data_IF_982329342548
#
_entry.id   IF_982329342548
#
_cell.length_a   1.000
_cell.length_b   1.000
_cell.length_c   1.000
_cell.angle_alpha   90.00
_cell.angle_beta   90.00
_cell.angle_gamma   90.00
#
_symmetry.space_group_name_H-M   'P 1'
#
loop_
_entity.id
_entity.type
_entity.pdbx_description
1 polymer ?
2 non-polymer ?
3 non-polymer ?
4 non-polymer ?
5 water ?
#
# COMPACT_ATOMS: atom_id res chain seq x y z
N UNK A 3 17.88 8.79 18.61
CA UNK A 3 17.81 9.25 17.19
C UNK A 3 16.36 9.54 16.82
N UNK A 4 15.94 10.80 16.94
CA UNK A 4 14.52 11.14 16.79
C UNK A 4 14.02 10.96 15.36
N UNK A 5 12.86 10.30 15.23
CA UNK A 5 12.23 10.08 13.93
C UNK A 5 11.99 11.39 13.19
N UNK A 6 11.68 12.44 13.96
CA UNK A 6 11.49 13.77 13.40
C UNK A 6 12.69 14.25 12.59
N UNK A 7 13.88 13.74 12.94
CA UNK A 7 15.12 14.07 12.20
C UNK A 7 15.12 13.54 10.76
N UNK A 8 14.43 12.42 10.54
CA UNK A 8 14.27 11.86 9.20
C UNK A 8 13.00 12.37 8.55
N UNK A 9 11.99 12.60 9.40
CA UNK A 9 10.63 12.87 8.94
C UNK A 9 10.63 13.86 7.79
N UNK A 10 10.03 13.41 6.69
CA UNK A 10 9.93 14.18 5.46
C UNK A 10 9.35 15.56 5.76
N UNK A 11 10.19 16.55 5.49
CA UNK A 11 9.97 17.92 5.91
C UNK A 11 8.85 18.58 5.13
N UNK A 12 8.32 17.85 4.16
CA UNK A 12 7.22 18.34 3.36
C UNK A 12 5.94 18.47 4.20
N UNK A 13 4.98 19.19 3.63
CA UNK A 13 3.61 19.20 4.13
C UNK A 13 2.97 17.83 3.90
N UNK A 14 2.21 17.36 4.88
CA UNK A 14 1.55 16.08 4.72
C UNK A 14 0.21 16.30 4.04
N UNK A 15 0.00 15.55 2.95
CA UNK A 15 -1.26 15.56 2.21
C UNK A 15 -2.32 14.81 3.02
N UNK A 16 -3.42 15.51 3.33
CA UNK A 16 -4.48 14.95 4.16
C UNK A 16 -5.86 15.13 3.52
N UNK A 17 -6.84 14.42 4.06
CA UNK A 17 -8.25 14.69 3.81
C UNK A 17 -9.01 14.88 5.14
N UNK A 18 -10.29 15.25 5.06
CA UNK A 18 -11.15 15.43 6.24
C UNK A 18 -12.19 14.32 6.32
N UNK A 19 -12.81 14.13 7.50
CA UNK A 19 -13.81 13.06 7.63
C UNK A 19 -14.98 13.23 6.66
N UNK A 20 -15.29 14.48 6.31
CA UNK A 20 -16.40 14.78 5.41
C UNK A 20 -16.01 14.86 3.92
N UNK A 21 -14.72 14.76 3.63
CA UNK A 21 -14.26 14.63 2.24
C UNK A 21 -14.86 13.34 1.68
N UNK A 22 -15.44 13.41 0.49
CA UNK A 22 -16.04 12.21 -0.13
C UNK A 22 -14.95 11.20 -0.50
N UNK A 23 -15.34 9.93 -0.56
CA UNK A 23 -14.49 8.88 -1.09
C UNK A 23 -13.93 9.25 -2.49
N UNK A 24 -14.80 9.76 -3.37
CA UNK A 24 -14.37 10.21 -4.72
C UNK A 24 -13.23 11.21 -4.63
N UNK A 25 -13.41 12.25 -3.81
CA UNK A 25 -12.39 13.30 -3.66
C UNK A 25 -11.10 12.78 -3.02
N UNK A 26 -11.25 11.84 -2.08
CA UNK A 26 -10.09 11.17 -1.47
C UNK A 26 -9.28 10.40 -2.53
N UNK A 27 -9.99 9.70 -3.41
CA UNK A 27 -9.36 8.99 -4.52
C UNK A 27 -8.58 9.90 -5.46
N UNK A 28 -9.20 11.04 -5.81
CA UNK A 28 -8.56 12.02 -6.68
C UNK A 28 -7.31 12.56 -6.00
N UNK A 29 -7.43 12.83 -4.71
CA UNK A 29 -6.31 13.28 -3.90
C UNK A 29 -5.18 12.23 -3.99
N UNK A 30 -5.51 10.96 -3.81
CA UNK A 30 -4.55 9.85 -3.90
C UNK A 30 -3.86 9.81 -5.26
N UNK A 31 -4.66 9.75 -6.31
CA UNK A 31 -4.16 9.63 -7.67
C UNK A 31 -3.34 10.82 -8.10
N UNK A 32 -3.78 12.01 -7.68
CA UNK A 32 -3.12 13.26 -8.09
C UNK A 32 -1.76 13.41 -7.44
N UNK A 33 -1.75 13.41 -6.11
CA UNK A 33 -0.54 13.64 -5.33
C UNK A 33 0.44 12.46 -5.32
N UNK A 34 0.02 11.33 -5.89
CA UNK A 34 0.81 10.09 -5.94
C UNK A 34 1.00 9.46 -4.55
N UNK A 35 0.40 10.07 -3.53
CA UNK A 35 0.42 9.53 -2.18
C UNK A 35 -0.73 8.57 -1.95
N UNK A 36 -0.36 7.33 -1.67
CA UNK A 36 -1.34 6.27 -1.49
C UNK A 36 -1.66 6.00 0.01
N UNK A 37 -1.29 6.94 0.87
CA UNK A 37 -1.60 6.87 2.31
C UNK A 37 -1.99 8.24 2.83
N UNK A 38 -3.28 8.42 3.16
CA UNK A 38 -3.79 9.73 3.56
C UNK A 38 -4.35 9.78 4.98
N UNK A 39 -3.65 10.49 5.89
CA UNK A 39 -4.22 10.80 7.21
C UNK A 39 -5.52 11.58 7.07
N UNK A 40 -6.48 11.25 7.90
CA UNK A 40 -7.74 11.96 7.98
C UNK A 40 -7.66 12.82 9.24
N UNK A 41 -7.84 14.12 9.07
CA UNK A 41 -7.69 15.08 10.17
C UNK A 41 -8.93 15.98 10.31
N UNK A 42 -9.16 16.51 11.50
CA UNK A 42 -10.17 17.57 11.67
C UNK A 42 -9.72 18.86 11.00
N UNK A 43 -10.68 19.65 10.47
CA UNK A 43 -10.32 20.83 9.65
C UNK A 43 -9.79 22.15 10.28
N UNK A 44 -10.21 22.60 11.46
CA UNK A 44 -10.59 21.81 12.60
C UNK A 44 -9.44 22.19 13.52
N UNK A 45 -8.95 21.21 14.28
CA UNK A 45 -7.74 21.37 15.10
C UNK A 45 -6.54 20.56 14.58
N UNK A 46 -6.68 19.99 13.38
CA UNK A 46 -5.64 19.16 12.76
C UNK A 46 -5.34 17.85 13.49
N UNK A 47 -6.27 17.41 14.34
CA UNK A 47 -6.09 16.14 15.04
C UNK A 47 -6.33 14.96 14.11
N UNK A 48 -5.46 13.96 14.21
CA UNK A 48 -5.59 12.73 13.43
C UNK A 48 -6.77 11.91 13.96
N UNK A 49 -7.77 11.73 13.12
CA UNK A 49 -8.96 10.96 13.50
C UNK A 49 -9.12 9.71 12.64
N UNK A 50 -8.26 9.54 11.65
CA UNK A 50 -8.36 8.37 10.77
C UNK A 50 -7.23 8.31 9.77
N UNK A 51 -7.24 7.27 8.94
CA UNK A 51 -6.27 7.11 7.85
C UNK A 51 -6.94 6.28 6.75
N UNK A 52 -6.62 6.59 5.49
CA UNK A 52 -7.21 5.88 4.36
C UNK A 52 -6.11 5.62 3.33
N UNK A 53 -5.98 4.37 2.91
CA UNK A 53 -4.97 3.98 1.93
C UNK A 53 -5.65 3.30 0.76
N UNK A 54 -4.87 2.93 -0.25
CA UNK A 54 -5.41 2.25 -1.43
C UNK A 54 -6.00 0.89 -1.08
N UNK A 55 -5.50 0.27 -0.01
CA UNK A 55 -6.03 -1.00 0.46
C UNK A 55 -7.46 -0.89 0.97
N UNK A 56 -7.77 0.21 1.63
CA UNK A 56 -9.14 0.49 2.06
C UNK A 56 -10.07 0.64 0.86
N UNK A 57 -9.54 1.23 -0.22
CA UNK A 57 -10.30 1.41 -1.45
C UNK A 57 -10.51 0.05 -2.12
N UNK A 58 -9.48 -0.80 -2.12
CA UNK A 58 -9.59 -2.17 -2.65
C UNK A 58 -10.62 -3.01 -1.86
N UNK A 59 -10.67 -2.80 -0.56
CA UNK A 59 -11.69 -3.38 0.33
C UNK A 59 -13.10 -2.93 -0.11
N UNK A 60 -13.29 -1.61 -0.14
CA UNK A 60 -14.50 -0.94 -0.62
C UNK A 60 -14.99 -1.44 -1.99
N UNK A 61 -14.05 -1.65 -2.91
CA UNK A 61 -14.38 -2.09 -4.27
C UNK A 61 -14.90 -3.53 -4.35
N UNK A 62 -14.72 -4.31 -3.28
CA UNK A 62 -15.08 -5.74 -3.33
C UNK A 62 -14.24 -6.65 -2.45
N UNK A 63 -13.03 -6.22 -2.12
CA UNK A 63 -12.08 -7.04 -1.37
C UNK A 63 -12.48 -7.40 0.04
N UNK A 64 -13.33 -6.61 0.67
CA UNK A 64 -13.71 -6.88 2.05
C UNK A 64 -15.04 -6.32 2.48
N UNK A 65 -15.17 -6.13 3.78
CA UNK A 65 -16.45 -5.77 4.40
C UNK A 65 -16.95 -4.37 4.00
N UNK A 66 -16.03 -3.49 3.63
CA UNK A 66 -16.41 -2.12 3.22
C UNK A 66 -17.16 -2.08 1.90
N UNK A 67 -17.09 -3.18 1.16
CA UNK A 67 -17.84 -3.33 -0.09
C UNK A 67 -19.36 -3.23 0.09
N UNK A 68 -19.82 -3.54 1.30
CA UNK A 68 -21.27 -3.50 1.54
C UNK A 68 -21.86 -2.09 1.57
N UNK A 69 -21.00 -1.08 1.55
CA UNK A 69 -21.46 0.30 1.32
C UNK A 69 -22.01 0.44 -0.11
N UNK A 70 -21.31 -0.14 -1.08
CA UNK A 70 -21.78 -0.20 -2.47
C UNK A 70 -22.99 -1.12 -2.58
N UNK A 71 -22.81 -2.41 -2.26
CA UNK A 71 -23.80 -3.45 -2.58
C UNK A 71 -25.15 -3.30 -1.87
N UNK A 72 -25.14 -2.84 -0.61
CA UNK A 72 -26.36 -2.77 0.20
C UNK A 72 -26.99 -1.40 0.26
N UNK A 73 -26.24 -0.43 0.77
CA UNK A 73 -26.78 0.91 0.96
C UNK A 73 -27.12 1.55 -0.38
N UNK A 74 -26.21 1.41 -1.33
CA UNK A 74 -26.35 2.09 -2.61
C UNK A 74 -26.67 1.13 -3.73
N UNK A 75 -27.12 -0.05 -3.34
CA UNK A 75 -27.70 -1.02 -4.27
C UNK A 75 -26.83 -1.19 -5.50
N UNK A 76 -25.52 -1.25 -5.28
CA UNK A 76 -24.56 -1.54 -6.35
C UNK A 76 -24.10 -0.33 -7.16
N UNK A 77 -24.55 0.86 -6.75
CA UNK A 77 -24.17 2.09 -7.44
C UNK A 77 -22.86 2.65 -6.89
N UNK A 78 -21.77 2.32 -7.58
CA UNK A 78 -20.42 2.75 -7.19
C UNK A 78 -20.28 4.27 -7.24
N UNK A 79 -20.85 4.87 -8.28
CA UNK A 79 -20.78 6.31 -8.46
C UNK A 79 -21.51 7.07 -7.37
N UNK A 80 -22.66 6.55 -6.93
CA UNK A 80 -23.35 7.15 -5.79
C UNK A 80 -22.59 6.91 -4.48
N UNK A 81 -22.07 5.69 -4.32
CA UNK A 81 -21.38 5.27 -3.10
C UNK A 81 -20.15 6.12 -2.82
N UNK A 82 -19.46 6.53 -3.88
CA UNK A 82 -18.26 7.35 -3.71
C UNK A 82 -18.54 8.79 -3.31
N UNK A 83 -19.83 9.16 -3.25
CA UNK A 83 -20.22 10.44 -2.68
C UNK A 83 -20.32 10.42 -1.15
N UNK A 84 -20.25 9.23 -0.55
CA UNK A 84 -20.18 9.09 0.90
C UNK A 84 -18.91 9.71 1.47
N UNK A 85 -18.99 10.29 2.68
CA UNK A 85 -17.80 10.80 3.35
C UNK A 85 -16.80 9.69 3.64
N UNK A 86 -15.52 10.04 3.54
CA UNK A 86 -14.43 9.10 3.73
C UNK A 86 -14.51 8.46 5.13
N UNK A 87 -15.16 9.13 6.08
CA UNK A 87 -15.32 8.57 7.43
C UNK A 87 -16.03 7.22 7.41
N UNK A 88 -16.83 6.95 6.38
CA UNK A 88 -17.51 5.66 6.25
C UNK A 88 -16.57 4.47 6.03
N UNK A 89 -15.39 4.71 5.44
CA UNK A 89 -14.46 3.63 5.10
C UNK A 89 -13.03 3.78 5.61
N UNK A 90 -12.74 4.88 6.31
CA UNK A 90 -11.41 5.08 6.87
C UNK A 90 -11.15 4.13 8.06
N UNK A 91 -9.88 3.84 8.30
CA UNK A 91 -9.53 3.18 9.55
C UNK A 91 -9.44 4.22 10.66
N UNK A 92 -10.11 3.95 11.77
CA UNK A 92 -10.00 4.80 12.97
C UNK A 92 -9.04 4.09 13.94
N UNK A 93 -8.79 4.64 15.14
CA UNK A 93 -7.79 4.00 16.02
C UNK A 93 -6.44 3.89 15.30
N UNK A 94 -5.95 5.02 14.82
CA UNK A 94 -4.75 5.08 14.00
C UNK A 94 -3.51 4.73 14.82
N UNK A 95 -2.59 3.97 14.24
CA UNK A 95 -1.29 3.78 14.85
C UNK A 95 -0.42 5.00 14.53
N UNK A 96 -0.09 5.77 15.56
CA UNK A 96 0.76 6.96 15.42
C UNK A 96 2.04 6.90 16.26
N UNK A 97 2.96 7.82 15.97
CA UNK A 97 4.15 8.06 16.82
C UNK A 97 4.14 9.49 17.41
N UNK A 98 4.64 9.62 18.64
CA UNK A 98 4.79 10.90 19.32
C UNK A 98 5.95 11.68 18.70
N UNK A 99 5.90 13.01 18.75
CA UNK A 99 6.94 13.82 18.09
C UNK A 99 8.35 13.62 18.68
N UNK A 100 8.43 13.01 19.85
CA UNK A 100 9.71 12.67 20.48
C UNK A 100 10.11 11.20 20.37
N UNK A 101 9.44 10.46 19.49
CA UNK A 101 9.78 9.06 19.25
C UNK A 101 11.11 8.94 18.52
N UNK A 102 11.88 7.90 18.83
CA UNK A 102 13.13 7.63 18.12
C UNK A 102 12.92 6.57 17.06
N UNK A 103 13.92 6.41 16.20
CA UNK A 103 13.93 5.44 15.10
C UNK A 103 13.66 3.98 15.50
N UNK A 104 14.21 3.57 16.65
CA UNK A 104 14.01 2.23 17.21
C UNK A 104 12.54 1.95 17.38
N UNK A 105 11.84 2.91 17.97
CA UNK A 105 10.42 2.78 18.17
C UNK A 105 9.69 2.63 16.83
N UNK A 106 10.02 3.48 15.87
CA UNK A 106 9.39 3.43 14.54
C UNK A 106 9.57 2.05 13.91
N UNK A 107 10.79 1.54 13.97
CA UNK A 107 11.11 0.22 13.44
C UNK A 107 10.32 -0.89 14.11
N UNK A 108 10.27 -0.88 15.44
CA UNK A 108 9.49 -1.88 16.18
C UNK A 108 8.00 -1.79 15.82
N UNK A 109 7.51 -0.57 15.62
CA UNK A 109 6.11 -0.34 15.23
C UNK A 109 5.83 -0.96 13.87
N UNK A 110 6.69 -0.66 12.89
CA UNK A 110 6.53 -1.20 11.54
C UNK A 110 6.60 -2.72 11.52
N UNK A 111 7.52 -3.27 12.31
CA UNK A 111 7.78 -4.71 12.34
C UNK A 111 6.73 -5.54 13.10
N UNK A 112 6.12 -4.97 14.13
CA UNK A 112 5.22 -5.75 14.99
C UNK A 112 3.75 -5.40 14.85
N UNK A 113 3.48 -4.21 14.31
CA UNK A 113 2.10 -3.74 14.16
C UNK A 113 1.59 -3.73 12.71
N UNK A 114 2.33 -4.38 11.80
CA UNK A 114 1.87 -4.56 10.41
C UNK A 114 1.36 -3.26 9.75
N UNK A 115 2.13 -2.20 9.92
CA UNK A 115 1.87 -0.92 9.25
C UNK A 115 3.17 -0.53 8.55
N UNK A 116 3.04 0.20 7.44
CA UNK A 116 4.21 0.64 6.67
C UNK A 116 4.47 2.13 6.79
N UNK A 117 3.56 2.84 7.46
CA UNK A 117 3.65 4.30 7.59
C UNK A 117 2.82 4.73 8.79
N UNK A 118 3.30 5.75 9.50
CA UNK A 118 2.62 6.21 10.71
C UNK A 118 2.66 7.74 10.85
N UNK A 119 1.49 8.36 11.08
CA UNK A 119 1.46 9.79 11.39
C UNK A 119 2.29 10.08 12.64
N UNK A 120 3.02 11.19 12.62
CA UNK A 120 3.72 11.65 13.82
C UNK A 120 2.87 12.76 14.40
N UNK A 121 2.51 12.63 15.68
CA UNK A 121 1.62 13.58 16.32
C UNK A 121 2.23 14.22 17.56
N UNK A 122 1.70 15.38 17.94
CA UNK A 122 2.10 15.99 19.20
C UNK A 122 1.24 15.48 20.35
N UNK A 123 1.33 16.13 21.50
CA UNK A 123 0.61 15.69 22.68
C UNK A 123 -0.91 15.87 22.57
N UNK A 124 -1.36 16.74 21.66
CA UNK A 124 -2.79 16.92 21.42
C UNK A 124 -3.31 16.03 20.28
N UNK A 125 -2.46 15.12 19.79
CA UNK A 125 -2.79 14.25 18.65
C UNK A 125 -2.92 15.03 17.33
N UNK A 126 -2.36 16.23 17.29
CA UNK A 126 -2.33 17.05 16.08
C UNK A 126 -1.25 16.52 15.15
N UNK A 127 -1.53 16.51 13.86
CA UNK A 127 -0.58 16.01 12.88
C UNK A 127 0.65 16.91 12.79
N UNK A 128 1.82 16.31 12.95
CA UNK A 128 3.09 17.01 12.85
C UNK A 128 3.79 16.64 11.55
N UNK A 129 3.92 15.33 11.32
CA UNK A 129 4.55 14.80 10.11
C UNK A 129 4.07 13.37 9.87
N UNK A 130 4.88 12.59 9.14
CA UNK A 130 4.62 11.19 8.86
C UNK A 130 5.92 10.52 8.50
N UNK A 131 6.09 9.28 8.96
CA UNK A 131 7.26 8.46 8.64
C UNK A 131 6.79 7.12 8.05
N UNK A 132 7.52 6.64 7.04
CA UNK A 132 7.21 5.36 6.42
C UNK A 132 8.45 4.50 6.46
N UNK A 133 8.30 3.23 6.12
CA UNK A 133 9.44 2.29 6.07
C UNK A 133 10.53 2.73 5.10
N UNK A 134 10.13 3.25 3.94
CA UNK A 134 11.06 3.77 2.92
C UNK A 134 11.92 4.90 3.49
N UNK A 135 11.29 5.81 4.22
CA UNK A 135 11.99 6.95 4.85
C UNK A 135 13.14 6.45 5.72
N UNK A 136 12.86 5.39 6.48
CA UNK A 136 13.83 4.79 7.40
C UNK A 136 14.95 4.04 6.65
N UNK A 137 14.57 3.22 5.68
CA UNK A 137 15.56 2.50 4.88
C UNK A 137 16.48 3.47 4.16
N UNK A 138 15.90 4.55 3.63
CA UNK A 138 16.66 5.62 2.96
C UNK A 138 17.66 6.25 3.93
N UNK A 139 17.22 6.49 5.17
CA UNK A 139 18.09 7.08 6.18
C UNK A 139 19.21 6.15 6.63
N UNK A 140 18.95 4.84 6.61
CA UNK A 140 19.90 3.86 7.17
C UNK A 140 20.63 3.02 6.13
N UNK A 141 20.41 3.32 4.86
CA UNK A 141 20.91 2.51 3.75
C UNK A 141 22.41 2.27 3.80
N UNK A 142 23.17 3.34 4.09
CA UNK A 142 24.62 3.22 4.19
C UNK A 142 25.09 2.39 5.40
N UNK A 143 24.18 2.13 6.34
CA UNK A 143 24.51 1.33 7.54
C UNK A 143 24.30 -0.19 7.36
N UNK A 144 23.77 -0.59 6.21
CA UNK A 144 23.65 -2.02 5.90
C UNK A 144 25.01 -2.50 5.40
N UNK A 145 25.56 -3.52 6.05
CA UNK A 145 26.81 -4.16 5.61
C UNK A 145 26.67 -4.61 4.17
N UNK A 146 27.68 -4.33 3.36
CA UNK A 146 27.61 -4.57 1.91
C UNK A 146 27.64 -6.04 1.50
N UNK A 147 28.08 -6.92 2.41
CA UNK A 147 28.19 -8.34 2.12
C UNK A 147 26.98 -9.13 2.59
N UNK A 148 26.13 -8.48 3.39
CA UNK A 148 24.88 -9.04 3.86
C UNK A 148 24.02 -9.51 2.69
N UNK A 149 23.47 -10.72 2.79
CA UNK A 149 22.68 -11.32 1.72
C UNK A 149 21.19 -11.29 2.06
N UNK A 150 20.32 -11.39 1.05
CA UNK A 150 18.87 -11.25 1.27
C UNK A 150 18.19 -12.52 1.82
N UNK A 151 18.87 -13.65 1.67
CA UNK A 151 18.30 -14.98 1.92
C UNK A 151 17.48 -15.17 3.20
N UNK A 152 17.99 -14.71 4.35
CA UNK A 152 17.32 -14.84 5.64
C UNK A 152 16.08 -13.96 5.77
N UNK A 153 15.94 -13.00 4.85
CA UNK A 153 14.89 -11.99 4.94
C UNK A 153 13.72 -12.29 4.01
N UNK A 154 13.90 -13.26 3.13
CA UNK A 154 12.88 -13.62 2.13
C UNK A 154 11.69 -14.33 2.77
N UNK A 155 10.49 -13.91 2.38
CA UNK A 155 9.28 -14.64 2.72
C UNK A 155 9.09 -15.74 1.70
N UNK A 156 9.14 -16.98 2.21
CA UNK A 156 9.17 -18.16 1.37
C UNK A 156 7.77 -18.57 0.87
N UNK A 157 6.77 -18.52 1.74
CA UNK A 157 5.41 -18.88 1.35
C UNK A 157 4.72 -17.67 0.74
N UNK A 158 4.63 -17.67 -0.59
CA UNK A 158 4.10 -16.52 -1.33
C UNK A 158 2.64 -16.71 -1.70
N UNK A 159 1.85 -15.69 -1.38
CA UNK A 159 0.47 -15.58 -1.86
C UNK A 159 0.49 -14.86 -3.20
N UNK A 160 -0.27 -15.40 -4.15
CA UNK A 160 -0.04 -15.17 -5.55
C UNK A 160 -1.38 -14.98 -6.29
N UNK A 161 -1.36 -14.26 -7.41
CA UNK A 161 -2.52 -14.17 -8.29
C UNK A 161 -2.20 -14.89 -9.59
N UNK A 162 -3.20 -15.11 -10.46
CA UNK A 162 -2.93 -15.66 -11.80
C UNK A 162 -3.46 -14.72 -12.90
N UNK A 163 -2.94 -14.85 -14.14
CA UNK A 163 -3.31 -13.93 -15.22
C UNK A 163 -4.82 -13.88 -15.51
N UNK A 164 -5.51 -14.99 -15.21
CA UNK A 164 -6.94 -15.13 -15.49
C UNK A 164 -7.89 -14.75 -14.37
N UNK A 165 -7.37 -14.51 -13.17
CA UNK A 165 -8.22 -14.11 -12.05
C UNK A 165 -8.91 -12.78 -12.30
N UNK A 166 -10.19 -12.70 -11.90
CA UNK A 166 -10.95 -11.47 -11.98
C UNK A 166 -10.51 -10.54 -10.83
N UNK A 167 -10.60 -9.22 -11.07
CA UNK A 167 -10.22 -8.21 -10.07
C UNK A 167 -10.93 -8.39 -8.74
N UNK A 168 -12.21 -8.73 -8.79
CA UNK A 168 -13.01 -8.96 -7.59
C UNK A 168 -12.40 -10.02 -6.66
N UNK A 169 -11.77 -11.05 -7.23
CA UNK A 169 -11.19 -12.15 -6.44
C UNK A 169 -9.77 -11.84 -5.97
N UNK A 170 -8.99 -11.20 -6.83
CA UNK A 170 -7.66 -10.72 -6.44
C UNK A 170 -7.78 -9.71 -5.29
N UNK A 171 -8.79 -8.85 -5.36
CA UNK A 171 -9.06 -7.86 -4.31
C UNK A 171 -9.29 -8.50 -2.95
N UNK A 172 -10.06 -9.59 -2.95
CA UNK A 172 -10.27 -10.41 -1.76
C UNK A 172 -8.94 -10.92 -1.23
N UNK A 173 -8.14 -11.48 -2.13
CA UNK A 173 -6.84 -12.03 -1.76
C UNK A 173 -5.97 -10.96 -1.11
N UNK A 174 -5.95 -9.76 -1.69
CA UNK A 174 -5.14 -8.68 -1.14
C UNK A 174 -5.60 -8.29 0.26
N UNK A 175 -6.91 -8.05 0.39
CA UNK A 175 -7.47 -7.51 1.63
C UNK A 175 -7.47 -8.53 2.78
N UNK A 176 -7.85 -9.77 2.48
CA UNK A 176 -7.83 -10.84 3.50
C UNK A 176 -6.42 -11.12 4.04
N UNK A 177 -5.43 -11.06 3.17
CA UNK A 177 -4.06 -11.38 3.55
C UNK A 177 -3.26 -10.17 4.02
N UNK A 178 -3.80 -8.97 3.76
CA UNK A 178 -3.11 -7.71 4.06
C UNK A 178 -1.87 -7.45 3.21
N UNK A 179 -1.91 -7.90 1.95
CA UNK A 179 -0.79 -7.69 1.01
C UNK A 179 -1.18 -6.78 -0.14
N UNK A 180 -0.48 -5.65 -0.27
CA UNK A 180 -0.70 -4.71 -1.38
C UNK A 180 -0.20 -5.24 -2.72
N UNK A 181 0.82 -6.11 -2.68
CA UNK A 181 1.42 -6.59 -3.94
C UNK A 181 1.42 -8.12 -4.04
N UNK A 182 0.87 -8.60 -5.15
CA UNK A 182 0.82 -10.03 -5.43
C UNK A 182 1.59 -10.30 -6.73
N UNK A 183 2.56 -11.23 -6.66
CA UNK A 183 3.15 -11.72 -7.90
C UNK A 183 2.09 -12.46 -8.72
N UNK A 184 2.13 -12.31 -10.04
CA UNK A 184 1.22 -13.05 -10.91
C UNK A 184 2.00 -14.22 -11.47
N UNK A 185 1.48 -15.42 -11.28
CA UNK A 185 2.20 -16.66 -11.57
C UNK A 185 1.35 -17.54 -12.49
N UNK A 186 1.97 -18.14 -13.49
CA UNK A 186 1.29 -19.03 -14.42
C UNK A 186 2.17 -20.25 -14.66
N UNK A 187 1.65 -21.44 -14.36
CA UNK A 187 2.43 -22.69 -14.48
C UNK A 187 3.75 -22.58 -13.71
N UNK A 188 3.67 -22.13 -12.46
CA UNK A 188 4.86 -21.96 -11.60
C UNK A 188 5.84 -20.83 -11.92
N UNK A 189 5.62 -20.12 -13.02
CA UNK A 189 6.49 -19.02 -13.48
C UNK A 189 5.92 -17.64 -13.20
N UNK A 190 6.77 -16.70 -12.78
CA UNK A 190 6.38 -15.29 -12.64
C UNK A 190 6.09 -14.69 -14.01
N UNK A 191 4.90 -14.11 -14.15
CA UNK A 191 4.49 -13.57 -15.45
C UNK A 191 4.09 -12.10 -15.34
N UNK A 192 4.06 -11.59 -14.11
CA UNK A 192 3.70 -10.20 -13.84
C UNK A 192 3.62 -9.87 -12.36
N UNK A 193 3.21 -8.65 -12.05
CA UNK A 193 2.91 -8.21 -10.70
C UNK A 193 1.68 -7.31 -10.72
N UNK A 194 0.87 -7.39 -9.68
CA UNK A 194 -0.32 -6.56 -9.54
C UNK A 194 -0.35 -5.99 -8.11
N UNK A 195 -0.65 -4.70 -7.97
CA UNK A 195 -0.70 -4.04 -6.66
C UNK A 195 -2.02 -3.28 -6.47
N UNK A 196 -2.32 -2.88 -5.24
CA UNK A 196 -3.54 -2.11 -4.95
C UNK A 196 -3.62 -0.79 -5.73
N UNK A 197 -2.44 -0.24 -6.03
CA UNK A 197 -2.27 0.99 -6.82
C UNK A 197 -2.84 0.84 -8.24
N UNK A 198 -2.58 -0.31 -8.85
CA UNK A 198 -3.13 -0.67 -10.16
C UNK A 198 -4.66 -0.61 -10.16
N UNK A 199 -5.25 -1.02 -9.04
CA UNK A 199 -6.71 -1.00 -8.91
C UNK A 199 -7.25 0.45 -8.85
N UNK A 200 -6.52 1.36 -8.16
CA UNK A 200 -6.88 2.79 -8.14
C UNK A 200 -6.73 3.44 -9.51
N UNK A 201 -5.64 3.11 -10.19
CA UNK A 201 -5.34 3.65 -11.51
C UNK A 201 -6.40 3.24 -12.52
N UNK A 202 -6.88 2.00 -12.40
CA UNK A 202 -7.96 1.51 -13.24
C UNK A 202 -9.22 2.37 -13.06
N UNK A 203 -9.52 2.74 -11.81
CA UNK A 203 -10.69 3.57 -11.50
C UNK A 203 -10.64 4.95 -12.15
N UNK A 204 -9.45 5.55 -12.17
CA UNK A 204 -9.27 6.86 -12.81
C UNK A 204 -8.94 6.77 -14.29
N UNK A 205 -9.37 5.71 -14.96
CA UNK A 205 -9.13 5.58 -16.40
C UNK A 205 -10.31 6.07 -17.24
N UNK A 206 -10.06 6.34 -18.52
CA UNK A 206 -11.12 6.62 -19.48
C UNK A 206 -12.01 5.39 -19.59
N UNK A 207 -11.38 4.23 -19.78
CA UNK A 207 -12.09 2.97 -19.89
C UNK A 207 -13.10 2.77 -18.75
N UNK A 208 -12.70 3.18 -17.54
CA UNK A 208 -13.54 3.02 -16.35
C UNK A 208 -14.70 4.00 -16.27
N UNK A 209 -14.44 5.31 -16.42
CA UNK A 209 -15.50 6.32 -16.31
C UNK A 209 -16.57 6.09 -17.38
N UNK A 210 -16.14 5.60 -18.54
CA UNK A 210 -17.06 5.14 -19.58
C UNK A 210 -18.07 4.10 -19.08
N UNK A 211 -17.59 3.05 -18.41
CA UNK A 211 -18.46 2.01 -17.84
C UNK A 211 -19.39 2.52 -16.75
N UNK A 212 -18.84 3.34 -15.85
CA UNK A 212 -19.57 3.87 -14.70
C UNK A 212 -20.84 4.64 -15.12
N UNK A 213 -20.75 5.40 -16.21
CA UNK A 213 -21.85 6.21 -16.73
C UNK A 213 -23.04 5.37 -17.17
N UNK A 214 -22.72 4.27 -17.86
CA UNK A 214 -23.71 3.29 -18.31
C UNK A 214 -23.81 2.19 -17.25
N UNK A 215 -23.07 2.37 -16.16
CA UNK A 215 -22.83 1.36 -15.14
C UNK A 215 -24.03 0.56 -14.69
N UNK A 216 -23.95 -0.78 -14.71
CA UNK A 216 -22.80 -1.58 -15.16
C UNK A 216 -21.39 -1.20 -14.69
N UNK A 217 -21.27 -0.92 -13.38
CA UNK A 217 -19.96 -0.76 -12.75
C UNK A 217 -19.24 -2.10 -12.69
N UNK A 218 -20.00 -3.17 -12.92
CA UNK A 218 -19.54 -4.53 -12.71
C UNK A 218 -18.39 -4.97 -13.61
N UNK A 219 -18.30 -4.43 -14.82
CA UNK A 219 -17.22 -4.84 -15.72
C UNK A 219 -15.86 -4.36 -15.21
N UNK A 220 -15.85 -3.38 -14.32
CA UNK A 220 -14.61 -2.96 -13.65
C UNK A 220 -14.02 -4.10 -12.82
N UNK A 221 -14.82 -4.68 -11.92
CA UNK A 221 -14.31 -5.77 -11.08
C UNK A 221 -14.25 -7.14 -11.76
N UNK A 222 -14.84 -7.26 -12.94
CA UNK A 222 -14.74 -8.51 -13.71
C UNK A 222 -13.46 -8.60 -14.57
N UNK A 223 -12.77 -7.48 -14.72
CA UNK A 223 -11.52 -7.40 -15.48
C UNK A 223 -10.51 -8.41 -14.95
N UNK A 224 -9.77 -9.06 -15.85
CA UNK A 224 -8.79 -10.07 -15.46
C UNK A 224 -7.40 -9.45 -15.36
N UNK A 225 -6.56 -10.03 -14.50
CA UNK A 225 -5.22 -9.52 -14.21
C UNK A 225 -4.36 -9.25 -15.43
N UNK A 226 -4.43 -10.15 -16.41
CA UNK A 226 -3.68 -10.01 -17.65
C UNK A 226 -3.89 -8.65 -18.32
N UNK A 227 -5.07 -8.08 -18.14
CA UNK A 227 -5.41 -6.81 -18.78
C UNK A 227 -4.71 -5.62 -18.14
N UNK A 228 -4.44 -5.72 -16.84
CA UNK A 228 -3.97 -4.57 -16.07
C UNK A 228 -2.65 -4.76 -15.34
N UNK A 229 -2.19 -6.02 -15.24
CA UNK A 229 -0.93 -6.31 -14.56
C UNK A 229 0.28 -5.71 -15.28
N UNK A 230 1.35 -5.54 -14.51
CA UNK A 230 2.64 -5.15 -15.01
C UNK A 230 3.38 -6.43 -15.36
N UNK A 231 3.68 -6.64 -16.64
CA UNK A 231 4.30 -7.90 -17.09
C UNK A 231 5.78 -7.95 -16.80
N UNK A 232 6.41 -6.79 -16.84
CA UNK A 232 7.85 -6.74 -16.62
C UNK A 232 8.18 -6.30 -15.21
N UNK A 233 8.63 -7.27 -14.42
CA UNK A 233 8.77 -7.10 -12.99
C UNK A 233 10.24 -6.96 -12.61
N UNK A 234 10.52 -6.05 -11.68
CA UNK A 234 11.83 -5.98 -11.05
C UNK A 234 11.87 -7.05 -9.96
N UNK A 235 12.80 -7.98 -10.10
CA UNK A 235 12.89 -9.17 -9.24
C UNK A 235 14.20 -9.19 -8.46
N UNK A 236 14.25 -10.01 -7.41
CA UNK A 236 15.50 -10.32 -6.73
C UNK A 236 15.80 -11.80 -6.94
N UNK A 237 16.99 -12.24 -6.56
CA UNK A 237 17.32 -13.66 -6.57
C UNK A 237 18.19 -13.99 -5.38
N UNK A 238 18.13 -15.25 -4.92
CA UNK A 238 18.96 -15.70 -3.82
C UNK A 238 20.41 -15.38 -4.11
N UNK A 239 21.12 -14.89 -3.09
CA UNK A 239 22.50 -14.46 -3.28
C UNK A 239 22.69 -12.97 -3.41
N UNK A 240 21.63 -12.24 -3.78
CA UNK A 240 21.71 -10.78 -3.92
C UNK A 240 22.03 -10.10 -2.60
N UNK A 241 22.73 -8.98 -2.67
CA UNK A 241 23.08 -8.23 -1.46
C UNK A 241 21.87 -7.45 -0.97
N UNK A 242 21.69 -7.42 0.36
CA UNK A 242 20.56 -6.74 0.97
C UNK A 242 20.60 -5.25 0.64
N UNK A 243 21.82 -4.68 0.68
CA UNK A 243 22.00 -3.26 0.39
C UNK A 243 21.63 -2.90 -1.04
N UNK A 244 21.96 -3.76 -2.00
CA UNK A 244 21.58 -3.53 -3.39
C UNK A 244 20.06 -3.51 -3.53
N UNK A 245 19.40 -4.52 -2.96
CA UNK A 245 17.95 -4.62 -3.00
C UNK A 245 17.28 -3.41 -2.31
N UNK A 246 17.70 -3.11 -1.08
CA UNK A 246 17.21 -1.93 -0.35
C UNK A 246 17.34 -0.64 -1.15
N UNK A 247 18.47 -0.48 -1.84
CA UNK A 247 18.71 0.70 -2.67
C UNK A 247 17.76 0.78 -3.86
N UNK A 248 17.54 -0.36 -4.52
CA UNK A 248 16.57 -0.44 -5.62
C UNK A 248 15.18 0.02 -5.19
N UNK A 249 14.72 -0.46 -4.03
CA UNK A 249 13.38 -0.09 -3.51
C UNK A 249 13.25 1.40 -3.30
N UNK A 250 14.21 1.96 -2.59
CA UNK A 250 14.20 3.32 -2.11
C UNK A 250 14.40 4.36 -3.23
N UNK A 251 15.14 4.01 -4.28
CA UNK A 251 15.36 4.91 -5.42
C UNK A 251 14.27 4.77 -6.48
N UNK A 252 13.37 3.81 -6.29
CA UNK A 252 12.29 3.57 -7.24
C UNK A 252 10.88 3.65 -6.65
N UNK A 253 10.80 3.97 -5.35
CA UNK A 253 9.52 3.93 -4.65
C UNK A 253 8.78 2.62 -4.93
N UNK A 254 9.48 1.50 -4.79
CA UNK A 254 8.89 0.17 -4.96
C UNK A 254 9.03 -0.47 -3.59
N UNK A 255 8.04 -1.25 -3.16
CA UNK A 255 8.08 -1.84 -1.83
C UNK A 255 8.33 -3.33 -1.79
N UNK A 256 8.24 -3.99 -2.95
CA UNK A 256 8.32 -5.44 -3.01
C UNK A 256 8.94 -5.96 -4.30
N UNK A 257 9.88 -6.89 -4.18
CA UNK A 257 10.42 -7.62 -5.33
C UNK A 257 10.16 -9.12 -5.16
N UNK A 258 9.52 -9.75 -6.17
CA UNK A 258 9.42 -11.20 -6.22
C UNK A 258 10.83 -11.78 -6.35
N UNK A 259 11.10 -12.86 -5.63
CA UNK A 259 12.39 -13.54 -5.71
C UNK A 259 12.24 -14.72 -6.67
N UNK A 260 13.06 -14.74 -7.71
CA UNK A 260 12.93 -15.74 -8.77
C UNK A 260 14.20 -16.51 -9.09
N UNK A 261 13.97 -17.65 -9.75
CA UNK A 261 14.96 -18.48 -10.40
C UNK A 261 15.47 -17.79 -11.64
N UNK A 262 16.51 -18.35 -12.25
CA UNK A 262 16.89 -17.95 -13.59
C UNK A 262 15.81 -18.43 -14.57
N UNK A 263 15.05 -19.46 -14.18
CA UNK A 263 13.91 -19.91 -14.99
C UNK A 263 12.59 -19.24 -14.60
N UNK A 264 12.69 -18.29 -13.66
CA UNK A 264 11.56 -17.46 -13.25
C UNK A 264 10.55 -18.17 -12.37
N UNK A 265 10.97 -19.29 -11.78
CA UNK A 265 10.18 -19.90 -10.73
C UNK A 265 10.32 -19.06 -9.48
N UNK A 266 9.23 -18.94 -8.73
CA UNK A 266 9.18 -18.08 -7.55
C UNK A 266 9.78 -18.77 -6.34
N UNK A 267 10.77 -18.13 -5.75
CA UNK A 267 11.40 -18.65 -4.52
C UNK A 267 10.93 -17.92 -3.28
N UNK A 268 10.23 -16.82 -3.46
CA UNK A 268 9.83 -15.98 -2.34
C UNK A 268 9.50 -14.56 -2.78
N UNK A 269 9.44 -13.67 -1.80
CA UNK A 269 9.20 -12.25 -2.05
C UNK A 269 9.93 -11.54 -0.92
N UNK A 270 10.43 -10.35 -1.19
CA UNK A 270 11.08 -9.55 -0.16
C UNK A 270 10.54 -8.13 -0.23
N UNK A 271 10.24 -7.55 0.92
CA UNK A 271 9.65 -6.23 0.94
C UNK A 271 10.44 -5.33 1.86
N UNK A 272 10.07 -4.05 1.88
CA UNK A 272 10.69 -3.07 2.75
C UNK A 272 10.62 -3.46 4.23
N UNK A 273 9.52 -4.09 4.64
CA UNK A 273 9.42 -4.54 6.03
C UNK A 273 10.48 -5.59 6.34
N UNK A 274 10.71 -6.50 5.38
CA UNK A 274 11.73 -7.52 5.51
C UNK A 274 13.14 -6.94 5.60
N UNK A 275 13.41 -5.92 4.78
CA UNK A 275 14.68 -5.20 4.81
C UNK A 275 14.93 -4.65 6.21
N UNK A 276 13.89 -4.07 6.81
CA UNK A 276 14.01 -3.50 8.14
C UNK A 276 14.29 -4.51 9.24
N UNK A 277 14.11 -5.81 8.96
CA UNK A 277 14.45 -6.85 9.93
C UNK A 277 15.97 -6.95 10.17
N UNK A 278 16.76 -6.37 9.25
CA UNK A 278 18.19 -6.20 9.44
C UNK A 278 18.49 -5.42 10.71
N UNK A 279 17.67 -4.41 10.99
CA UNK A 279 17.87 -3.53 12.15
C UNK A 279 17.02 -3.91 13.36
N UNK A 280 16.41 -5.09 13.34
CA UNK A 280 15.68 -5.61 14.49
C UNK A 280 16.66 -6.09 15.56
#
# INVERSE_FOLDING_TARGET
MFVRVMKIAQNKKIVTVYPTTTIRKALMTMNENKYRRLPVVNAGNNKVVGIITSMDIVDFMGGGSKYNLIREKHERNFLAAINEPVREIMEENVITLKENADIDEAIETFLTKNVGGAPIVNDENQLISLITERDVIRALLDKIDENEVIDDYITRDVIVATPGERLKDVARTMVRNGFRRLPVVSEGRLVGIITSTDFIKLLGSDWAFNHMQTGNVREITNVRMEEIMKRDVITAKEGDKLKKIAEIMVTNDIGALPVVDENLRIKGIITEKDVLKYFA
#
